data_IF_402595441025
#
_entry.id   IF_402595441025
#
_cell.length_a   1.000
_cell.length_b   1.000
_cell.length_c   1.000
_cell.angle_alpha   90.00
_cell.angle_beta   90.00
_cell.angle_gamma   90.00
#
_symmetry.space_group_name_H-M   'P 1'
#
loop_
_entity.id
_entity.type
_entity.pdbx_description
1 polymer ?
#
# COMPACT_ATOMS: atom_id res chain seq x y z
N UNK A 1 16.83 17.37 28.28
CA UNK A 1 16.58 18.29 26.88
C UNK A 1 17.23 17.24 25.60
N UNK A 2 16.29 16.49 25.21
CA UNK A 2 16.70 15.92 23.70
C UNK A 2 16.57 16.60 22.57
N UNK A 3 17.91 16.91 21.78
CA UNK A 3 18.10 17.60 20.52
C UNK A 3 18.05 16.68 19.27
N UNK A 4 17.21 17.20 18.08
CA UNK A 4 16.76 16.02 17.49
C UNK A 4 17.15 17.14 16.04
N UNK A 5 18.34 16.29 15.50
CA UNK A 5 19.25 16.95 14.14
C UNK A 5 19.42 16.47 12.87
N UNK A 6 18.73 15.22 13.28
CA UNK A 6 17.91 14.50 11.41
C UNK A 6 16.92 13.99 11.26
N UNK A 7 16.36 13.94 10.42
CA UNK A 7 14.61 13.67 9.81
C UNK A 7 14.24 12.65 10.39
N UNK A 8 15.69 10.98 10.56
CA UNK A 8 14.75 9.73 11.28
C UNK A 8 14.97 9.94 12.63
N UNK A 9 15.09 10.62 13.39
CA UNK A 9 15.78 11.19 14.81
C UNK A 9 14.27 11.96 14.76
N UNK A 10 13.75 12.78 14.47
CA UNK A 10 12.28 13.09 13.93
C UNK A 10 11.14 11.99 14.30
N UNK A 11 11.51 11.62 13.20
CA UNK A 11 9.95 10.40 12.85
C UNK A 11 10.52 9.30 14.22
N UNK A 12 11.16 8.57 14.64
CA UNK A 12 11.49 8.38 16.09
C UNK A 12 10.67 8.79 17.22
N UNK A 13 11.34 10.44 17.04
CA UNK A 13 10.68 11.31 18.69
C UNK A 13 9.09 11.34 18.22
N UNK A 14 8.42 11.52 17.25
CA UNK A 14 6.90 11.56 17.06
C UNK A 14 6.37 10.30 16.79
N UNK A 15 7.04 9.30 17.15
CA UNK A 15 6.62 7.54 17.58
C UNK A 15 6.69 7.78 18.87
N UNK A 16 7.36 7.99 19.29
CA UNK A 16 7.92 7.69 20.96
C UNK A 16 6.30 8.82 21.54
N UNK A 17 6.23 9.71 21.21
CA UNK A 17 5.55 11.08 21.84
C UNK A 17 4.12 10.24 21.60
N UNK A 18 3.73 9.91 20.62
CA UNK A 18 2.51 8.87 20.32
C UNK A 18 2.19 7.93 21.58
N UNK A 19 3.27 7.31 21.34
CA UNK A 19 3.55 5.68 22.77
C UNK A 19 3.05 6.40 23.90
N UNK A 20 3.63 7.26 24.20
CA UNK A 20 3.71 8.29 25.18
C UNK A 20 2.32 8.50 25.85
N UNK A 21 1.69 9.42 24.87
CA UNK A 21 0.26 10.14 25.12
C UNK A 21 -0.39 8.84 25.10
N UNK A 22 -0.36 7.82 24.74
CA UNK A 22 -1.42 6.68 24.61
C UNK A 22 -1.04 5.71 26.33
N UNK A 23 -0.29 6.10 26.79
CA UNK A 23 0.17 5.64 28.12
C UNK A 23 -0.48 6.31 29.62
N UNK A 24 -1.49 5.72 30.10
CA UNK A 24 -2.53 6.43 31.69
C UNK A 24 -1.11 7.44 32.26
N UNK A 25 0.26 6.45 32.45
CA UNK A 25 1.04 7.07 33.64
C UNK A 25 2.61 7.92 32.88
N UNK A 26 2.17 8.26 32.00
CA UNK A 26 3.03 8.93 31.01
C UNK A 26 3.81 10.53 32.20
N UNK A 27 4.95 10.30 32.07
CA UNK A 27 5.84 11.14 32.39
C UNK A 27 5.16 12.52 31.54
N UNK A 28 4.44 13.80 32.70
CA UNK A 28 4.04 15.17 31.80
C UNK A 28 5.36 15.68 31.26
N UNK A 29 6.66 15.74 32.04
CA UNK A 29 7.73 16.46 32.20
C UNK A 29 8.23 15.64 30.54
N UNK A 30 8.58 14.67 30.36
CA UNK A 30 8.70 13.76 28.98
C UNK A 30 8.00 14.34 27.82
N UNK A 31 6.74 14.04 28.23
CA UNK A 31 5.81 15.19 27.11
C UNK A 31 6.08 15.86 26.59
N UNK A 32 6.40 16.87 27.52
CA UNK A 32 6.72 18.17 27.44
C UNK A 32 8.13 18.55 26.85
N UNK A 33 9.25 17.71 26.85
CA UNK A 33 10.56 18.18 26.00
C UNK A 33 10.52 17.04 24.90
N UNK A 34 9.69 16.40 24.84
CA UNK A 34 9.83 15.63 23.10
C UNK A 34 8.72 16.58 22.39
N UNK A 35 7.73 17.13 23.06
CA UNK A 35 6.96 18.14 21.89
C UNK A 35 7.87 19.11 21.63
N UNK A 36 8.69 19.75 22.65
CA UNK A 36 9.55 20.74 22.83
C UNK A 36 10.76 20.70 21.37
N UNK A 37 11.03 19.31 21.76
CA UNK A 37 12.37 19.02 20.42
C UNK A 37 11.58 19.15 18.98
N UNK A 38 10.12 18.43 19.01
CA UNK A 38 9.89 17.79 17.48
C UNK A 38 9.64 19.54 17.42
N UNK A 39 9.06 20.15 18.08
CA UNK A 39 8.51 21.36 17.37
C UNK A 39 9.93 22.77 16.84
N UNK A 40 10.78 22.51 17.61
CA UNK A 40 11.86 23.28 17.54
C UNK A 40 12.64 22.93 16.52
N UNK A 41 12.52 21.29 15.91
CA UNK A 41 13.42 21.18 14.42
C UNK A 41 12.46 20.79 13.50
N UNK A 42 11.04 21.13 13.65
CA UNK A 42 10.05 21.48 12.54
C UNK A 42 10.12 23.27 12.26
N UNK A 43 10.32 23.94 13.22
CA UNK A 43 10.58 25.49 12.98
C UNK A 43 11.69 25.77 12.29
N UNK A 44 13.12 24.97 12.46
CA UNK A 44 14.19 25.12 11.68
C UNK A 44 14.11 24.59 10.49
N UNK A 45 13.68 23.30 10.06
CA UNK A 45 13.85 22.70 9.05
C UNK A 45 12.98 22.70 7.93
N UNK A 46 11.26 23.08 8.46
CA UNK A 46 10.02 23.18 7.65
C UNK A 46 10.06 24.37 7.27
N UNK A 47 10.31 25.36 8.22
CA UNK A 47 9.79 26.65 8.43
C UNK A 47 8.37 27.15 9.08
N UNK A 48 8.36 26.49 10.19
CA UNK A 48 6.83 25.74 10.29
C UNK A 48 6.13 27.43 11.13
N UNK A 49 5.06 28.35 10.33
CA UNK A 49 4.50 29.41 10.70
C UNK A 49 3.65 29.02 12.23
N UNK A 50 3.34 29.01 13.46
CA UNK A 50 2.56 28.47 14.96
C UNK A 50 1.68 28.10 14.04
N UNK A 51 1.72 26.44 14.76
CA UNK A 51 1.06 25.47 14.38
C UNK A 51 0.10 25.95 14.52
N UNK A 52 -1.00 25.87 13.24
CA UNK A 52 -2.68 25.79 13.54
C UNK A 52 -3.26 24.73 14.14
N UNK A 53 -4.09 25.12 15.44
CA UNK A 53 -4.48 24.59 16.16
C UNK A 53 -6.27 24.11 16.17
N UNK A 54 -6.64 23.10 15.73
CA UNK A 54 -8.10 22.94 15.50
C UNK A 54 -8.79 22.97 16.43
N UNK A 55 -9.95 24.06 17.17
CA UNK A 55 -9.92 24.65 18.25
C UNK A 55 -11.57 24.87 18.57
N UNK A 56 -12.08 24.73 17.49
CA UNK A 56 -14.02 25.59 16.87
C UNK A 56 -14.21 24.71 16.08
N UNK A 57 -15.44 24.66 16.02
CA UNK A 57 -16.01 24.27 14.44
C UNK A 57 -15.24 24.92 13.11
N UNK A 58 -15.01 25.90 12.95
CA UNK A 58 -13.99 26.75 11.90
C UNK A 58 -13.29 25.81 11.26
N UNK A 59 -12.37 25.97 12.40
CA UNK A 59 -10.90 25.60 12.38
C UNK A 59 -11.15 23.66 11.82
N UNK A 60 -12.16 23.39 12.31
CA UNK A 60 -12.59 21.96 12.17
C UNK A 60 -13.16 21.56 10.84
N UNK A 61 -13.98 23.33 10.39
CA UNK A 61 -14.44 22.87 8.76
C UNK A 61 -13.17 22.87 7.59
N UNK A 62 -12.50 23.95 8.60
CA UNK A 62 -10.98 24.28 7.36
C UNK A 62 -10.47 22.90 7.46
N UNK A 63 -9.79 21.92 8.77
CA UNK A 63 -9.01 20.69 8.79
C UNK A 63 -9.80 19.59 7.54
N UNK A 64 -11.20 19.24 7.68
CA UNK A 64 -12.22 18.81 6.65
C UNK A 64 -11.90 19.25 5.03
N UNK A 65 -12.14 20.21 4.80
CA UNK A 65 -11.68 21.12 3.53
C UNK A 65 -10.35 20.60 3.38
N UNK A 66 -9.52 20.82 3.72
CA UNK A 66 -7.91 20.57 3.53
C UNK A 66 -7.46 19.12 3.23
N UNK A 67 -8.05 18.25 4.33
CA UNK A 67 -8.25 16.91 3.97
C UNK A 67 -9.21 16.28 2.54
N UNK A 68 -10.15 16.67 2.39
CA UNK A 68 -10.70 16.48 1.03
C UNK A 68 -9.99 17.49 -0.53
N UNK A 69 -9.27 18.30 -0.06
CA UNK A 69 -8.71 18.69 -1.15
C UNK A 69 -7.19 18.25 -1.49
N UNK A 70 -6.32 17.70 -0.72
CA UNK A 70 -5.31 16.59 -0.28
C UNK A 70 -5.66 15.19 -1.04
N UNK A 71 -6.93 14.85 -0.72
CA UNK A 71 -7.52 13.36 -1.12
C UNK A 71 -7.55 13.38 -2.91
N UNK A 72 -8.21 15.02 -3.21
CA UNK A 72 -9.11 14.98 -5.19
C UNK A 72 -7.31 15.70 -5.35
N UNK A 73 -6.51 15.74 -4.84
CA UNK A 73 -5.62 16.14 -5.38
C UNK A 73 -4.26 14.84 -5.54
N UNK A 74 -4.30 14.03 -4.81
CA UNK A 74 -3.38 12.51 -4.78
C UNK A 74 -4.71 11.92 -6.09
N UNK A 75 -5.89 11.68 -5.52
CA UNK A 75 -6.48 10.95 -7.16
C UNK A 75 -6.21 11.37 -8.16
N UNK A 76 -6.16 13.19 -8.64
CA UNK A 76 -5.63 13.59 -9.87
C UNK A 76 -3.78 13.10 -10.22
N UNK A 77 -3.66 12.95 -9.44
CA UNK A 77 -1.99 12.61 -9.35
C UNK A 77 -2.01 11.01 -9.76
N UNK A 78 -2.30 10.29 -9.00
CA UNK A 78 -2.30 8.93 -9.70
C UNK A 78 -3.72 8.64 -11.32
N UNK A 79 -4.25 9.54 -11.41
CA UNK A 79 -4.71 9.13 -12.56
C UNK A 79 -3.95 9.93 -13.53
N UNK A 80 -3.06 11.00 -13.32
CA UNK A 80 -2.09 11.50 -14.54
C UNK A 80 -1.04 10.63 -14.37
N UNK A 81 -0.71 10.08 -14.02
CA UNK A 81 0.27 8.83 -13.13
C UNK A 81 0.18 7.46 -14.47
N UNK A 82 -1.23 7.13 -14.06
CA UNK A 82 -1.53 5.63 -14.44
C UNK A 82 -1.68 6.35 -15.87
N UNK A 83 -2.42 7.60 -16.72
CA UNK A 83 -1.87 7.84 -17.83
C UNK A 83 -0.49 7.71 -19.02
N UNK A 84 0.27 8.48 -17.66
CA UNK A 84 1.80 8.71 -18.52
C UNK A 84 2.34 7.00 -18.51
N UNK A 85 2.05 6.29 -17.79
CA UNK A 85 2.13 5.16 -17.69
C UNK A 85 1.92 3.99 -18.95
N UNK A 86 0.79 4.37 -18.86
CA UNK A 86 -0.32 3.70 -20.04
C UNK A 86 0.33 3.98 -21.80
N UNK A 87 0.86 5.65 -21.40
CA UNK A 87 1.41 6.11 -22.71
C UNK A 87 3.10 5.49 -23.23
N UNK A 88 3.72 5.51 -22.03
CA UNK A 88 4.77 4.72 -22.55
C UNK A 88 4.59 3.18 -22.17
N UNK A 89 3.92 2.67 -22.29
CA UNK A 89 3.66 1.16 -22.42
C UNK A 89 3.22 1.32 -24.39
N UNK A 90 2.33 2.15 -24.11
CA UNK A 90 1.89 1.99 -25.74
C UNK A 90 3.52 2.41 -26.52
N UNK A 91 4.37 3.62 -26.11
CA UNK A 91 5.84 3.40 -26.87
C UNK A 91 6.20 2.44 -26.92
N UNK A 92 6.37 1.86 -25.69
CA UNK A 92 6.79 0.16 -25.69
C UNK A 92 6.18 -0.47 -27.10
N UNK A 93 4.97 -1.16 -26.33
CA UNK A 93 4.34 -2.02 -27.78
C UNK A 93 4.51 -1.59 -28.91
N UNK A 94 4.54 -0.40 -29.19
CA UNK A 94 4.57 0.58 -30.75
C UNK A 94 5.91 0.17 -31.40
N UNK A 95 7.42 0.24 -30.34
CA UNK A 95 8.71 -0.52 -30.97
C UNK A 95 8.56 -1.57 -31.21
N UNK A 96 8.17 -2.63 -30.26
CA UNK A 96 8.09 -4.07 -30.44
C UNK A 96 7.28 -4.34 -31.38
N UNK A 97 5.92 -3.55 -31.92
CA UNK A 97 5.20 -3.78 -33.07
C UNK A 97 6.31 -3.26 -34.28
N UNK A 98 6.85 -2.30 -34.68
CA UNK A 98 7.61 -1.58 -36.07
C UNK A 98 8.65 -2.52 -35.91
N UNK A 99 9.50 -3.20 -34.83
CA UNK A 99 11.02 -3.39 -35.54
C UNK A 99 11.37 -4.38 -34.71
N UNK A 100 10.47 -5.34 -33.56
CA UNK A 100 9.79 -6.27 -32.87
C UNK A 100 10.95 -7.53 -34.00
N UNK A 101 10.39 -7.71 -35.39
CA UNK A 101 10.56 -8.68 -36.30
C UNK A 101 12.22 -8.80 -37.02
N UNK A 102 12.13 -7.53 -36.76
CA UNK A 102 13.68 -7.15 -37.39
C UNK A 102 15.09 -7.09 -36.61
N UNK A 103 14.92 -6.41 -35.47
CA UNK A 103 15.23 -7.45 -34.00
C UNK A 103 15.59 -8.69 -34.09
N UNK A 104 14.76 -9.67 -33.81
CA UNK A 104 14.96 -10.58 -34.03
C UNK A 104 15.64 -11.20 -34.93
N UNK A 105 15.38 -11.00 -35.88
CA UNK A 105 16.33 -11.15 -37.52
C UNK A 105 17.67 -10.94 -37.11
N UNK A 106 18.06 -9.89 -36.71
CA UNK A 106 19.48 -9.45 -36.61
C UNK A 106 20.31 -9.90 -35.47
N UNK A 107 19.12 -10.56 -34.48
CA UNK A 107 19.37 -11.40 -33.39
C UNK A 107 19.95 -12.80 -33.60
N UNK A 108 19.06 -13.46 -34.59
CA UNK A 108 18.93 -14.98 -35.29
C UNK A 108 20.24 -14.62 -36.23
N UNK A 109 20.69 -13.79 -36.76
CA UNK A 109 22.01 -13.49 -37.71
C UNK A 109 23.10 -13.65 -37.14
N UNK A 110 23.29 -12.77 -35.75
CA UNK A 110 24.43 -12.58 -34.83
C UNK A 110 24.76 -13.58 -33.75
N UNK A 111 23.78 -14.65 -33.61
CA UNK A 111 23.73 -15.44 -32.34
C UNK A 111 24.63 -16.81 -33.26
N UNK A 112 25.58 -17.08 -32.48
CA UNK A 112 26.73 -18.22 -32.72
C UNK A 112 26.37 -19.43 -31.82
N UNK A 113 26.27 -20.25 -32.63
CA UNK A 113 26.55 -21.85 -31.55
C UNK A 113 25.17 -22.27 -30.90
N UNK A 114 25.19 -22.59 -29.35
CA UNK A 114 24.00 -22.68 -28.68
C UNK A 114 23.62 -21.29 -27.80
N UNK A 115 23.93 -20.27 -28.36
CA UNK A 115 23.86 -19.11 -27.48
C UNK A 115 22.27 -18.20 -27.74
N UNK A 116 21.64 -18.04 -26.80
CA UNK A 116 20.57 -17.45 -27.28
C UNK A 116 20.18 -16.18 -26.68
N UNK A 117 21.23 -14.99 -26.68
CA UNK A 117 21.10 -13.88 -26.28
C UNK A 117 22.24 -12.85 -26.56
N UNK A 118 22.48 -12.03 -26.99
CA UNK A 118 23.02 -10.77 -26.88
C UNK A 118 23.47 -9.73 -25.94
N UNK A 119 23.87 -9.62 -25.30
CA UNK A 119 24.54 -8.31 -24.29
C UNK A 119 25.02 -6.87 -25.03
N UNK A 120 24.19 -5.97 -24.85
CA UNK A 120 24.67 -4.67 -24.91
C UNK A 120 24.90 -3.90 -23.93
N UNK A 121 25.32 -2.63 -23.93
CA UNK A 121 25.54 -1.57 -22.99
C UNK A 121 23.91 -1.07 -21.49
N UNK A 122 23.23 -1.04 -22.64
CA UNK A 122 21.67 -0.65 -22.14
C UNK A 122 21.13 -1.96 -21.90
N UNK A 123 21.08 -3.07 -22.04
CA UNK A 123 20.25 -4.36 -21.93
C UNK A 123 20.79 -5.38 -22.49
N UNK A 124 19.72 -6.01 -22.37
CA UNK A 124 20.61 -7.87 -23.15
C UNK A 124 18.97 -7.93 -24.22
N UNK A 125 19.21 -8.61 -25.04
CA UNK A 125 18.05 -9.41 -26.35
C UNK A 125 18.16 -10.48 -26.23
N UNK A 126 17.25 -11.66 -26.04
CA UNK A 126 17.51 -12.94 -26.67
C UNK A 126 16.27 -13.84 -27.13
N UNK A 127 16.37 -14.75 -26.87
CA UNK A 127 15.12 -15.75 -27.41
C UNK A 127 14.78 -16.55 -26.49
N UNK A 128 13.78 -16.30 -25.86
CA UNK A 128 13.16 -17.19 -24.82
C UNK A 128 11.90 -18.17 -25.29
N UNK A 129 12.33 -19.88 -24.90
CA UNK A 129 11.17 -20.43 -25.19
C UNK A 129 9.84 -20.21 -23.90
N UNK A 130 9.08 -19.51 -24.47
CA UNK A 130 8.21 -19.69 -23.65
C UNK A 130 6.93 -20.89 -23.87
N UNK A 131 6.42 -21.28 -22.66
CA UNK A 131 5.55 -22.40 -22.52
C UNK A 131 3.60 -21.77 -23.21
N UNK A 132 3.56 -23.05 -23.95
CA UNK A 132 2.74 -22.52 -24.97
C UNK A 132 1.47 -22.70 -23.88
N UNK A 133 0.39 -21.52 -23.55
CA UNK A 133 -0.58 -21.30 -22.49
C UNK A 133 -2.00 -22.07 -23.76
N UNK A 134 -3.03 -22.49 -23.44
CA UNK A 134 -4.26 -22.93 -23.46
C UNK A 134 -5.04 -21.43 -22.80
N UNK A 135 -5.56 -21.08 -23.00
CA UNK A 135 -6.71 -19.71 -22.68
C UNK A 135 -8.51 -20.53 -22.90
N UNK A 136 -9.34 -20.82 -22.12
CA UNK A 136 -10.27 -21.42 -22.25
C UNK A 136 -11.19 -19.62 -22.21
N UNK A 137 -11.82 -19.92 -23.38
CA UNK A 137 -12.81 -18.44 -23.33
C UNK A 137 -14.37 -18.94 -23.41
N UNK A 138 -14.86 -19.99 -22.85
CA UNK A 138 -16.07 -20.68 -22.47
C UNK A 138 -16.85 -20.76 -21.03
N UNK A 139 -17.92 -20.85 -20.84
CA UNK A 139 -17.87 -21.40 -19.29
C UNK A 139 -17.23 -22.86 -18.99
N UNK A 140 -16.75 -22.70 -18.01
CA UNK A 140 -15.76 -23.41 -17.49
C UNK A 140 -16.72 -25.03 -17.15
N UNK A 141 -18.12 -25.12 -17.12
CA UNK A 141 -18.67 -25.98 -17.05
C UNK A 141 -18.86 -27.27 -18.36
N UNK A 142 -18.43 -26.07 -19.74
CA UNK A 142 -18.20 -26.80 -21.00
C UNK A 142 -16.78 -27.45 -20.75
N UNK A 143 -16.02 -27.27 -20.17
CA UNK A 143 -14.45 -27.49 -19.75
C UNK A 143 -14.86 -29.58 -19.42
N UNK A 144 -14.55 -30.17 -20.14
CA UNK A 144 -14.36 -31.63 -20.24
C UNK A 144 -14.10 -32.14 -18.49
N UNK A 145 -14.66 -33.08 -17.90
CA UNK A 145 -14.81 -33.35 -16.16
C UNK A 145 -13.43 -33.98 -16.34
N UNK A 146 -12.60 -34.46 -17.43
CA UNK A 146 -10.74 -34.58 -17.04
C UNK A 146 -9.94 -33.53 -17.13
N UNK A 147 -10.35 -32.49 -17.36
CA UNK A 147 -10.10 -31.30 -17.60
C UNK A 147 -10.25 -30.52 -16.37
N UNK A 148 -11.03 -30.58 -15.25
CA UNK A 148 -11.85 -30.48 -14.11
C UNK A 148 -10.66 -30.35 -13.42
N UNK A 149 -9.56 -29.58 -12.78
CA UNK A 149 -8.18 -29.52 -12.21
C UNK A 149 -8.85 -29.96 -11.11
N UNK A 150 -8.68 -31.24 -10.19
CA UNK A 150 -8.79 -31.57 -8.91
C UNK A 150 -8.30 -31.14 -7.93
N UNK A 151 -6.90 -30.13 -8.05
CA UNK A 151 -6.31 -29.85 -6.78
C UNK A 151 -6.06 -28.04 -7.03
N UNK A 152 -7.21 -27.36 -7.14
CA UNK A 152 -6.60 -26.02 -7.17
C UNK A 152 -7.77 -25.82 -5.73
N UNK A 153 -7.28 -26.01 -4.29
CA UNK A 153 -7.80 -25.38 -3.50
C UNK A 153 -7.42 -23.83 -3.35
N UNK A 154 -8.13 -23.18 -3.43
CA UNK A 154 -7.78 -21.81 -2.53
C UNK A 154 -8.62 -21.58 -1.41
N UNK A 155 -7.65 -22.43 -0.02
CA UNK A 155 -8.33 -21.92 1.37
C UNK A 155 -8.08 -20.47 1.87
N UNK A 156 -9.24 -19.61 0.83
CA UNK A 156 -9.13 -18.30 1.41
C UNK A 156 -9.84 -18.29 2.64
N UNK A 157 -9.51 -17.52 3.92
CA UNK A 157 -10.03 -17.76 4.91
C UNK A 157 -11.31 -16.37 5.21
N UNK A 158 -13.01 -16.93 5.02
CA UNK A 158 -13.75 -15.88 4.63
C UNK A 158 -13.36 -15.08 6.05
N UNK A 159 -13.20 -13.81 5.87
CA UNK A 159 -13.08 -12.73 6.97
C UNK A 159 -14.32 -12.28 7.35
N UNK A 160 -15.57 -12.32 6.69
CA UNK A 160 -16.93 -11.92 6.90
C UNK A 160 -17.59 -12.80 8.39
N UNK A 161 -17.39 -14.15 7.41
CA UNK A 161 -18.00 -15.69 8.24
C UNK A 161 -17.11 -15.29 9.80
N UNK A 162 -15.83 -14.74 9.60
CA UNK A 162 -14.34 -15.14 10.82
C UNK A 162 -15.22 -13.90 12.13
N UNK A 163 -15.40 -12.60 11.29
CA UNK A 163 -16.14 -11.50 12.06
C UNK A 163 -17.62 -11.81 12.86
N UNK A 164 -18.62 -12.64 12.09
CA UNK A 164 -19.65 -13.03 12.56
C UNK A 164 -19.75 -14.28 13.90
N UNK A 165 -18.66 -14.98 14.20
CA UNK A 165 -18.52 -15.91 15.04
C UNK A 165 -17.46 -15.82 15.96
N UNK A 166 -16.87 -14.68 15.80
CA UNK A 166 -15.98 -14.00 16.93
C UNK A 166 -16.26 -12.66 17.49
N UNK A 167 -16.40 -12.84 19.02
CA UNK A 167 -16.31 -11.06 19.18
C UNK A 167 -15.15 -10.46 19.80
N UNK A 168 -15.09 -9.29 19.79
CA UNK A 168 -13.38 -8.69 20.30
C UNK A 168 -14.22 -7.84 21.37
N UNK A 169 -13.25 -7.80 22.75
CA UNK A 169 -13.39 -7.12 23.63
C UNK A 169 -11.91 -6.76 24.55
N UNK A 170 -12.01 -5.52 24.38
CA UNK A 170 -10.50 -4.91 24.19
C UNK A 170 -9.24 -5.65 23.59
N UNK A 171 -8.40 -6.38 23.98
CA UNK A 171 -7.13 -6.85 23.07
C UNK A 171 -7.81 -8.27 22.72
N UNK A 172 -9.04 -8.66 23.56
CA UNK A 172 -9.44 -9.82 23.38
C UNK A 172 -10.13 -10.78 22.70
N UNK A 173 -10.13 -11.67 21.49
CA UNK A 173 -11.25 -12.57 20.97
C UNK A 173 -11.57 -13.59 21.96
N UNK A 174 -13.01 -13.93 21.48
CA UNK A 174 -13.97 -14.66 21.97
C UNK A 174 -14.96 -15.88 21.01
N UNK A 175 -15.31 -16.54 20.90
CA UNK A 175 -16.24 -17.33 20.00
C UNK A 175 -17.47 -16.84 20.75
N UNK A 176 -18.90 -16.33 19.90
CA UNK A 176 -19.90 -16.00 20.14
C UNK A 176 -20.58 -17.02 20.70
N UNK A 177 -20.51 -18.46 20.08
CA UNK A 177 -21.33 -19.67 20.78
C UNK A 177 -20.64 -20.15 21.89
N UNK A 178 -19.70 -20.10 22.51
CA UNK A 178 -19.26 -20.81 23.36
C UNK A 178 -18.47 -19.54 24.75
N UNK A 179 -18.39 -18.70 24.23
CA UNK A 179 -17.46 -17.62 24.87
C UNK A 179 -15.82 -17.67 25.38
N UNK A 180 -15.35 -18.90 24.34
CA UNK A 180 -14.02 -19.45 25.07
C UNK A 180 -13.13 -18.18 24.14
N UNK A 181 -12.07 -17.69 24.64
CA UNK A 181 -11.03 -16.85 24.77
C UNK A 181 -10.21 -17.49 23.40
N UNK A 182 -10.55 -17.00 22.34
CA UNK A 182 -9.20 -17.37 21.07
C UNK A 182 -8.43 -16.91 21.15
N UNK A 183 -7.15 -17.97 20.96
CA UNK A 183 -5.34 -17.32 21.00
C UNK A 183 -4.98 -18.58 19.52
N UNK A 184 -5.91 -17.92 18.30
CA UNK A 184 -5.11 -18.82 17.38
C UNK A 184 -3.89 -18.51 16.90
N UNK A 185 -2.84 -19.08 16.69
CA UNK A 185 -1.95 -18.49 15.93
C UNK A 185 -1.90 -17.89 15.12
N UNK A 186 -1.46 -16.76 14.64
CA UNK A 186 -1.66 -16.06 13.01
C UNK A 186 -2.91 -15.26 13.01
N UNK A 187 -3.84 -14.78 14.01
CA UNK A 187 -4.71 -14.27 14.35
C UNK A 187 -3.75 -12.77 15.01
N UNK A 188 -4.53 -11.57 14.34
CA UNK A 188 -3.74 -10.59 15.16
C UNK A 188 -5.27 -9.51 15.49
N UNK A 189 -5.40 -9.35 16.92
CA UNK A 189 -6.75 -8.83 17.38
C UNK A 189 -7.08 -7.51 17.45
N UNK A 190 -7.23 -6.18 16.69
CA UNK A 190 -7.44 -4.94 16.65
C UNK A 190 -8.64 -4.63 17.56
N UNK A 191 -8.25 -4.00 18.44
CA UNK A 191 -9.61 -3.58 19.55
C UNK A 191 -10.64 -2.57 18.89
N UNK A 192 -11.71 -2.91 19.43
CA UNK A 192 -12.98 -2.11 19.22
C UNK A 192 -12.74 -0.26 19.93
N UNK A 193 -12.49 0.53 18.97
CA UNK A 193 -12.11 1.69 19.27
C UNK A 193 -13.10 3.07 17.95
N UNK A 194 -13.43 4.44 18.50
CA UNK A 194 -13.52 5.04 17.46
C UNK A 194 -12.26 5.41 16.74
N UNK A 195 -12.52 5.90 15.63
CA UNK A 195 -11.72 6.89 14.73
C UNK A 195 -12.09 8.22 14.15
N UNK A 196 -11.49 9.01 13.86
CA UNK A 196 -11.65 9.94 13.71
C UNK A 196 -11.60 9.54 11.69
N UNK A 197 -12.60 9.98 11.10
CA UNK A 197 -12.55 9.72 9.79
C UNK A 197 -13.30 10.89 9.03
N UNK A 198 -12.48 11.42 7.93
CA UNK A 198 -13.00 12.30 7.31
C UNK A 198 -13.49 12.26 5.86
N UNK A 199 -14.60 11.57 5.36
CA UNK A 199 -14.67 10.81 3.80
C UNK A 199 -15.58 12.35 3.13
N UNK A 200 -14.66 12.53 2.09
CA UNK A 200 -14.82 13.62 0.96
C UNK A 200 -16.02 13.65 0.64
N UNK A 201 -17.16 14.87 0.25
CA UNK A 201 -18.06 14.19 -0.13
C UNK A 201 -18.11 14.21 -1.98
N UNK A 202 -19.29 13.56 -2.12
CA UNK A 202 -18.83 12.77 -3.80
C UNK A 202 -19.63 14.22 -4.59
N UNK A 203 -18.36 14.43 -5.29
CA UNK A 203 -18.98 15.41 -6.52
C UNK A 203 -19.59 14.72 -7.69
N UNK A 204 -20.56 14.91 -7.53
CA UNK A 204 -21.69 14.12 -8.80
C UNK A 204 -21.25 14.37 -10.37
#
# INVERSE_FOLDING_TARGET
MTTIETHEQYLAAKQRFHELDQQADASPEELSDLASAILAYEEEVIGVKPAFEVRDLDTLSWYVEKQSDLASKIKRIEAQAAAMIRDVQREIDGLEYRFGHQAERVLRENLTGKKKSLKFLQGTIGLRKTPGRVKFEGDIRDLPLAVAMRDVVITKVDQTKLNREIKVVGDKAYLLETGEEIGFPGLTVTPEGEKVFVKAGQED
#
